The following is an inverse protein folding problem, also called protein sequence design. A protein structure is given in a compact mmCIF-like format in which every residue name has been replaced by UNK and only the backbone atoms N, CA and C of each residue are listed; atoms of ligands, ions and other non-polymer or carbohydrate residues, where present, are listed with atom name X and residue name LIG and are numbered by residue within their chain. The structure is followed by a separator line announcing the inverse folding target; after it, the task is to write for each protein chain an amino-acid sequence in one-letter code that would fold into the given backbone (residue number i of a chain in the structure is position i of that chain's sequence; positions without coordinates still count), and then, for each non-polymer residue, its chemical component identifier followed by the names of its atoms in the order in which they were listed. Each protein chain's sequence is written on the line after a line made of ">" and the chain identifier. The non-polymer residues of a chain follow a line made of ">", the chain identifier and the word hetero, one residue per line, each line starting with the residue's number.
data_IF_629330158590
#
_entry.id   IF_629330158590
#
_cell.length_a   1.000
_cell.length_b   1.000
_cell.length_c   1.000
_cell.angle_alpha   90.00
_cell.angle_beta   90.00
_cell.angle_gamma   90.00
#
_symmetry.space_group_name_H-M   'P 1'
#
loop_
_entity.id
_entity.type
_entity.pdbx_description
1 polymer ?
#
# COMPACT_ATOMS: atom_id res chain seq x y z
N UNK A 1 60.34 -41.63 -5.92
CA UNK A 1 59.68 -40.78 -7.42
C UNK A 1 58.43 -41.50 -7.76
N UNK A 2 58.27 -42.82 -7.52
CA UNK A 2 56.65 -43.80 -7.65
C UNK A 2 55.24 -43.37 -6.04
N UNK A 3 56.19 -43.64 -5.71
CA UNK A 3 55.14 -42.94 -4.28
C UNK A 3 54.31 -41.45 -4.14
N UNK A 4 55.66 -40.55 -4.99
CA UNK A 4 55.32 -39.14 -4.70
C UNK A 4 53.90 -38.88 -5.70
N UNK A 5 54.42 -39.95 -6.90
CA UNK A 5 53.18 -40.14 -8.09
C UNK A 5 51.73 -40.74 -7.96
N UNK A 6 52.02 -41.26 -7.26
CA UNK A 6 51.00 -42.54 -6.81
C UNK A 6 49.72 -41.40 -5.78
N UNK A 7 50.64 -40.38 -4.79
CA UNK A 7 50.15 -39.78 -3.74
C UNK A 7 49.59 -38.54 -4.43
N UNK A 8 50.47 -38.21 -5.66
CA UNK A 8 49.60 -36.62 -6.57
C UNK A 8 48.57 -37.09 -7.30
N UNK A 9 48.45 -38.52 -7.80
CA UNK A 9 47.47 -38.95 -8.54
C UNK A 9 46.37 -39.09 -7.31
N UNK A 10 46.30 -39.37 -6.56
CA UNK A 10 45.08 -39.53 -5.59
C UNK A 10 44.42 -38.07 -5.16
N UNK A 11 45.25 -37.52 -4.73
CA UNK A 11 44.98 -35.75 -4.43
C UNK A 11 44.40 -35.38 -5.68
N UNK A 12 44.82 -35.33 -7.08
CA UNK A 12 44.47 -34.80 -8.70
C UNK A 12 42.41 -35.47 -8.14
N UNK A 13 42.69 -36.84 -7.87
CA UNK A 13 40.94 -37.47 -8.57
C UNK A 13 39.95 -37.03 -7.22
N UNK A 14 41.09 -36.88 -5.97
CA UNK A 14 39.69 -36.24 -5.32
C UNK A 14 39.26 -35.26 -4.73
N UNK A 15 40.03 -34.27 -5.71
CA UNK A 15 40.00 -32.65 -6.52
C UNK A 15 38.87 -32.92 -7.79
N UNK A 16 38.87 -34.09 -8.58
CA UNK A 16 38.35 -33.70 -9.59
C UNK A 16 36.68 -34.43 -9.13
N UNK A 17 36.84 -35.43 -8.51
CA UNK A 17 35.45 -35.90 -7.66
C UNK A 17 34.92 -34.82 -6.79
N UNK A 18 35.34 -33.53 -6.43
CA UNK A 18 34.99 -32.20 -5.19
C UNK A 18 34.35 -31.75 -6.03
N UNK A 19 34.82 -31.27 -7.16
CA UNK A 19 35.13 -30.51 -8.37
C UNK A 19 33.41 -30.68 -9.11
N UNK A 20 33.41 -32.32 -9.61
CA UNK A 20 32.21 -32.87 -10.25
C UNK A 20 30.86 -32.73 -9.52
N UNK A 21 31.04 -32.84 -8.14
CA UNK A 21 29.77 -32.82 -7.73
C UNK A 21 29.32 -31.16 -7.19
N UNK A 22 30.21 -30.30 -6.93
CA UNK A 22 29.74 -28.89 -6.98
C UNK A 22 29.45 -28.71 -8.61
N UNK A 23 29.82 -28.65 -9.65
CA UNK A 23 29.58 -28.93 -10.55
C UNK A 23 27.92 -29.23 -10.77
N UNK A 24 27.32 -30.43 -10.37
CA UNK A 24 26.38 -30.93 -10.68
C UNK A 24 25.23 -30.55 -9.17
N UNK A 25 25.47 -29.79 -8.36
CA UNK A 25 24.65 -29.07 -7.64
C UNK A 25 24.45 -27.67 -7.82
N UNK A 26 25.40 -27.49 -8.40
CA UNK A 26 25.31 -25.89 -8.82
C UNK A 26 24.10 -25.53 -10.66
N UNK A 27 25.02 -27.02 -11.36
CA UNK A 27 23.83 -27.01 -12.42
C UNK A 27 21.91 -27.47 -12.02
N UNK A 28 21.96 -28.04 -10.63
CA UNK A 28 20.31 -28.37 -9.89
C UNK A 28 20.06 -27.21 -9.62
N UNK A 29 20.92 -26.45 -9.10
CA UNK A 29 20.11 -25.31 -8.22
C UNK A 29 19.76 -23.95 -9.51
N UNK A 30 20.36 -24.42 -10.55
CA UNK A 30 20.26 -23.58 -11.77
C UNK A 30 18.89 -23.64 -12.37
N UNK A 31 18.44 -25.35 -12.43
CA UNK A 31 17.36 -25.85 -12.99
C UNK A 31 16.30 -25.48 -12.13
N UNK A 32 16.64 -26.03 -10.99
CA UNK A 32 15.48 -25.41 -9.83
C UNK A 32 14.90 -23.93 -9.73
N UNK A 33 16.17 -22.84 -9.88
CA UNK A 33 15.65 -21.68 -9.84
C UNK A 33 15.13 -20.75 -11.35
N UNK A 34 15.39 -21.50 -12.32
CA UNK A 34 14.79 -21.30 -13.87
C UNK A 34 13.28 -21.54 -13.74
N UNK A 35 12.78 -22.68 -13.13
CA UNK A 35 11.40 -24.00 -12.89
C UNK A 35 11.02 -22.60 -11.83
N UNK A 36 11.32 -22.66 -10.98
CA UNK A 36 10.99 -21.38 -9.82
C UNK A 36 10.47 -19.94 -10.15
N UNK A 37 11.41 -19.51 -11.42
CA UNK A 37 11.16 -18.22 -12.06
C UNK A 37 9.68 -18.06 -12.94
N UNK A 38 9.49 -19.26 -13.52
CA UNK A 38 8.71 -19.81 -14.11
C UNK A 38 7.05 -19.98 -14.00
N UNK A 39 7.23 -20.62 -12.95
CA UNK A 39 5.99 -21.10 -12.01
C UNK A 39 5.73 -20.55 -11.11
N UNK A 40 4.29 -20.44 -10.35
CA UNK A 40 3.78 -20.06 -9.19
C UNK A 40 3.92 -20.94 -8.21
N UNK A 41 5.33 -21.21 -7.28
CA UNK A 41 5.37 -22.31 -6.46
C UNK A 41 6.31 -21.98 -5.32
N UNK A 42 6.20 -22.39 -3.70
CA UNK A 42 6.75 -22.17 -2.43
C UNK A 42 8.16 -23.39 -2.57
N UNK A 43 8.61 -23.67 -3.84
CA UNK A 43 9.64 -24.76 -3.69
C UNK A 43 10.91 -24.14 -3.76
N UNK A 44 12.03 -24.04 -3.06
CA UNK A 44 13.31 -23.75 -2.74
C UNK A 44 13.84 -24.57 -3.78
N UNK A 45 15.58 -23.99 -3.59
CA UNK A 45 16.66 -24.85 -4.08
C UNK A 45 17.11 -25.69 -3.09
N UNK A 46 17.69 -26.86 -3.60
CA UNK A 46 18.22 -27.52 -2.94
C UNK A 46 19.88 -28.17 -3.32
N UNK A 47 20.46 -28.92 -2.24
CA UNK A 47 21.31 -29.27 -2.28
C UNK A 47 21.92 -30.76 -2.05
N UNK A 48 22.67 -31.86 -2.59
CA UNK A 48 22.79 -33.06 -2.75
C UNK A 48 24.15 -33.26 -1.74
N UNK A 49 25.43 -32.41 -2.07
CA UNK A 49 26.47 -32.34 -1.01
C UNK A 49 26.11 -31.57 0.23
N UNK A 50 27.40 -32.07 1.04
CA UNK A 50 27.76 -31.01 2.43
C UNK A 50 28.29 -30.06 2.22
N UNK A 51 28.98 -29.55 1.26
CA UNK A 51 29.74 -28.56 0.94
C UNK A 51 29.23 -27.08 1.67
N UNK A 52 29.86 -27.06 2.36
CA UNK A 52 29.73 -25.45 3.12
C UNK A 52 29.17 -24.43 2.37
N UNK A 53 29.92 -24.07 1.07
CA UNK A 53 29.60 -22.86 0.49
C UNK A 53 28.48 -23.41 -0.43
N UNK A 54 28.14 -24.36 -1.06
CA UNK A 54 27.26 -24.62 -1.87
C UNK A 54 26.05 -24.81 -1.00
N UNK A 55 26.02 -24.93 0.36
CA UNK A 55 24.63 -24.78 0.96
C UNK A 55 24.41 -23.52 1.57
N UNK A 56 25.16 -22.65 1.84
CA UNK A 56 25.24 -21.31 2.14
C UNK A 56 24.63 -20.87 1.05
N UNK A 57 24.91 -20.97 -0.38
CA UNK A 57 24.66 -19.88 -1.66
C UNK A 57 22.99 -20.63 -1.82
N UNK A 58 22.58 -21.69 -1.33
CA UNK A 58 21.39 -22.44 -1.94
C UNK A 58 20.18 -21.60 -0.63
N UNK A 59 21.22 -21.89 0.43
CA UNK A 59 20.21 -20.93 1.62
C UNK A 59 20.02 -19.27 1.66
N UNK A 60 21.59 -19.01 0.73
CA UNK A 60 20.62 -17.37 0.55
C UNK A 60 20.25 -16.89 -0.66
N UNK A 61 20.23 -17.79 -1.55
CA UNK A 61 19.32 -18.12 -2.94
C UNK A 61 17.69 -18.00 -2.42
N UNK A 62 17.67 -19.17 -0.81
CA UNK A 62 16.10 -19.60 -0.53
C UNK A 62 15.59 -18.31 0.27
N UNK A 63 16.43 -17.29 0.86
CA UNK A 63 16.23 -16.32 1.84
C UNK A 63 15.48 -14.82 0.60
N UNK A 64 16.07 -15.20 -0.42
CA UNK A 64 15.79 -14.19 -1.56
C UNK A 64 14.40 -14.04 -1.64
N UNK A 65 14.09 -15.76 -2.29
CA UNK A 65 13.26 -16.46 -3.14
C UNK A 65 12.18 -15.98 -1.93
N UNK A 66 11.87 -16.22 -0.65
CA UNK A 66 11.30 -15.85 0.40
C UNK A 66 10.81 -14.16 0.20
N UNK A 67 11.46 -13.67 0.71
CA UNK A 67 11.88 -12.38 0.74
C UNK A 67 10.42 -12.10 -0.51
N UNK A 68 11.16 -12.06 -1.91
CA UNK A 68 10.60 -11.62 -2.99
C UNK A 68 8.79 -12.38 -3.02
N UNK A 69 8.75 -13.76 -2.41
CA UNK A 69 7.55 -13.87 -2.03
C UNK A 69 6.19 -13.50 -1.12
N UNK A 70 6.81 -12.84 0.05
CA UNK A 70 6.42 -12.27 0.88
C UNK A 70 5.91 -10.51 0.25
N UNK A 71 7.14 -9.59 -0.21
CA UNK A 71 7.05 -8.55 -1.69
C UNK A 71 5.79 -8.75 -2.10
N UNK A 72 5.56 -9.98 -2.42
CA UNK A 72 4.43 -10.17 -3.78
C UNK A 72 3.52 -10.13 -2.74
N UNK A 73 3.27 -11.37 -1.92
CA UNK A 73 1.94 -11.28 -1.67
C UNK A 73 1.18 -9.85 -1.29
N UNK A 74 2.32 -8.93 0.08
CA UNK A 74 2.01 -7.43 0.02
C UNK A 74 1.45 -6.31 -0.58
N UNK A 75 2.07 -6.44 -2.10
CA UNK A 75 1.44 -6.10 -3.23
C UNK A 75 0.30 -6.39 -3.68
N UNK A 76 0.37 -8.01 -3.47
CA UNK A 76 -1.19 -8.03 -4.15
C UNK A 76 -2.55 -7.60 -3.08
N UNK A 77 -1.88 -7.89 -1.47
CA UNK A 77 -2.83 -7.48 -0.81
C UNK A 77 -3.34 -5.87 -0.72
N UNK A 78 -1.93 -5.00 -0.96
CA UNK A 78 -2.40 -3.73 -1.31
C UNK A 78 -2.62 -3.32 -2.77
N UNK A 79 -3.00 -4.26 -3.74
CA UNK A 79 -3.60 -3.43 -4.86
C UNK A 79 -5.01 -3.74 -4.70
N UNK A 80 -5.51 -5.17 -4.10
CA UNK A 80 -6.66 -5.42 -3.77
C UNK A 80 -7.28 -4.38 -2.82
N UNK A 81 -6.33 -3.74 -1.85
CA UNK A 81 -6.96 -2.85 -0.91
C UNK A 81 -7.51 -1.85 -1.88
N UNK A 82 -6.82 -1.23 -2.53
CA UNK A 82 -6.84 -0.12 -3.24
C UNK A 82 -8.12 -0.31 -4.35
N UNK A 83 -8.12 -1.35 -4.75
CA UNK A 83 -9.38 -2.08 -5.66
C UNK A 83 -10.48 -1.63 -4.80
N UNK A 84 -10.40 -2.37 -3.80
CA UNK A 84 -11.87 -2.25 -3.05
C UNK A 84 -12.43 -0.93 -2.23
N UNK A 85 -11.15 0.21 -2.07
CA UNK A 85 -11.80 1.53 -1.66
C UNK A 85 -12.06 1.93 -3.13
N UNK A 86 -11.34 1.87 -4.17
CA UNK A 86 -12.12 2.37 -5.51
C UNK A 86 -13.33 2.15 -5.22
N UNK A 87 -14.03 0.41 -5.70
CA UNK A 87 -15.48 0.10 -5.71
C UNK A 87 -16.24 0.53 -4.60
N UNK A 88 -15.63 0.66 -3.15
CA UNK A 88 -16.51 1.56 -2.17
C UNK A 88 -17.13 2.76 -2.81
N UNK A 89 -16.07 3.99 -2.77
CA UNK A 89 -15.98 5.21 -3.46
C UNK A 89 -16.83 5.34 -4.52
N UNK A 90 -16.81 4.10 -5.56
CA UNK A 90 -17.88 4.48 -6.81
C UNK A 90 -19.19 4.12 -5.90
N UNK A 91 -19.89 3.50 -5.66
CA UNK A 91 -20.74 2.84 -4.96
C UNK A 91 -21.32 4.65 -3.82
N UNK A 92 -20.14 4.80 -3.60
CA UNK A 92 -20.92 6.04 -2.46
C UNK A 92 -21.04 7.63 -3.47
N UNK A 93 -19.77 7.56 -4.29
CA UNK A 93 -20.61 8.61 -5.17
C UNK A 93 -21.94 8.41 -6.32
N UNK A 94 -22.28 7.08 -6.56
CA UNK A 94 -23.45 6.98 -7.10
C UNK A 94 -25.03 7.16 -6.08
N UNK A 95 -24.67 6.77 -5.66
CA UNK A 95 -25.84 6.84 -4.25
C UNK A 95 -26.58 8.39 -4.49
N UNK A 96 -25.51 9.80 -3.75
CA UNK A 96 -25.74 10.66 -4.01
C UNK A 96 -26.12 11.29 -5.52
N UNK A 97 -25.64 11.12 -6.36
CA UNK A 97 -25.36 11.28 -7.86
C UNK A 97 -26.81 10.76 -8.23
N UNK A 98 -27.62 9.77 -7.71
CA UNK A 98 -28.68 8.81 -8.65
C UNK A 98 -30.09 10.10 -7.79
N UNK A 99 -29.81 10.43 -6.26
CA UNK A 99 -30.52 11.09 -5.54
C UNK A 99 -30.84 12.30 -6.29
N UNK A 100 -30.04 12.92 -6.48
CA UNK A 100 -29.54 14.62 -7.05
C UNK A 100 -30.47 14.39 -8.75
N UNK A 101 -30.46 13.61 -9.54
CA UNK A 101 -31.14 13.25 -10.50
C UNK A 101 -32.11 12.92 -10.25
N UNK A 102 -32.61 12.24 -9.52
CA UNK A 102 -34.11 11.94 -9.18
C UNK A 102 -34.93 13.28 -8.87
N UNK A 103 -34.21 13.78 -8.03
CA UNK A 103 -34.87 15.22 -7.98
C UNK A 103 -35.43 16.54 -8.93
N UNK A 104 -33.91 16.42 -9.32
CA UNK A 104 -33.83 17.28 -11.14
C UNK A 104 -34.93 16.46 -11.79
N UNK A 105 -34.90 15.77 -12.06
CA UNK A 105 -35.88 14.94 -12.49
C UNK A 105 -37.47 15.22 -12.36
N UNK A 106 -37.52 15.45 -10.57
CA UNK A 106 -39.30 15.73 -10.60
C UNK A 106 -39.33 16.92 -10.45
N UNK A 107 -38.54 18.39 -10.23
CA UNK A 107 -38.54 19.58 -10.92
C UNK A 107 -38.55 19.80 -12.25
N UNK A 108 -38.00 18.77 -13.23
CA UNK A 108 -38.24 19.08 -14.71
C UNK A 108 -39.97 18.59 -15.26
N UNK A 109 -40.46 17.68 -14.30
CA UNK A 109 -41.85 17.24 -14.46
C UNK A 109 -42.76 18.53 -14.31
N UNK A 110 -42.49 18.56 -12.64
CA UNK A 110 -43.26 20.22 -12.24
C UNK A 110 -42.39 20.98 -11.40
N UNK A 111 -42.17 21.96 -12.12
CA UNK A 111 -41.25 23.34 -11.90
C UNK A 111 -42.11 24.21 -10.52
N UNK A 112 -43.06 24.09 -10.09
CA UNK A 112 -43.79 24.60 -9.16
C UNK A 112 -43.78 24.02 -7.95
N UNK A 113 -43.67 22.32 -7.83
CA UNK A 113 -44.08 21.62 -6.46
C UNK A 113 -42.83 21.41 -5.57
N UNK A 114 -42.65 21.94 -4.52
CA UNK A 114 -41.61 21.95 -3.94
C UNK A 114 -39.95 22.26 -4.11
N UNK A 115 -39.92 23.06 -5.25
CA UNK A 115 -38.90 23.74 -5.90
C UNK A 115 -37.81 24.08 -4.89
N UNK A 116 -37.78 24.67 -4.13
CA UNK A 116 -37.00 24.80 -3.06
C UNK A 116 -36.32 24.03 -2.27
N UNK A 117 -37.23 22.82 -1.83
CA UNK A 117 -36.85 22.10 -0.81
C UNK A 117 -35.90 21.31 -2.27
N UNK A 118 -36.75 20.96 -2.97
CA UNK A 118 -35.84 19.89 -4.06
C UNK A 118 -34.14 20.22 -4.36
N UNK A 119 -34.12 21.89 -4.90
CA UNK A 119 -32.64 22.67 -5.26
C UNK A 119 -32.18 22.04 -3.62
N UNK A 120 -32.48 22.54 -2.49
CA UNK A 120 -32.12 22.26 -1.55
C UNK A 120 -31.34 20.58 -1.53
N UNK A 121 -31.57 19.92 -1.61
CA UNK A 121 -31.57 18.02 -1.59
C UNK A 121 -30.90 17.94 -3.25
N UNK A 122 -30.69 18.34 -3.80
CA UNK A 122 -29.80 18.37 -4.98
C UNK A 122 -28.18 19.43 -4.65
N UNK A 123 -28.51 20.30 -4.41
CA UNK A 123 -27.34 21.05 -3.75
C UNK A 123 -26.40 19.99 -2.82
N UNK A 124 -27.22 19.58 -1.54
CA UNK A 124 -26.92 18.80 -0.53
C UNK A 124 -26.30 17.21 -0.87
N UNK A 125 -26.59 16.57 -2.31
CA UNK A 125 -26.41 15.06 -2.81
C UNK A 125 -25.17 15.85 -3.71
N UNK A 126 -24.82 16.97 -4.20
CA UNK A 126 -23.82 16.90 -4.88
C UNK A 126 -22.68 17.63 -4.27
N UNK A 127 -22.79 18.31 -2.96
CA UNK A 127 -21.92 18.47 -1.53
C UNK A 127 -21.01 17.37 -1.37
N UNK A 128 -22.11 16.34 -1.40
CA UNK A 128 -21.50 14.61 -0.93
C UNK A 128 -20.68 13.79 -2.03
N UNK A 129 -20.59 14.12 -3.16
CA UNK A 129 -20.33 13.55 -4.43
C UNK A 129 -18.36 14.36 -4.36
N UNK A 130 -18.82 15.90 -3.63
CA UNK A 130 -17.69 16.98 -3.86
C UNK A 130 -16.74 16.15 -2.98
N UNK A 131 -17.35 15.88 -1.64
CA UNK A 131 -16.45 15.07 -0.67
C UNK A 131 -15.71 13.86 -0.98
N UNK A 132 -16.59 13.27 -1.80
CA UNK A 132 -15.84 11.58 -2.09
C UNK A 132 -14.39 12.26 -3.35
N UNK A 133 -14.84 13.00 -3.89
CA UNK A 133 -13.86 13.64 -4.97
C UNK A 133 -12.40 14.02 -4.03
N UNK A 134 -12.85 15.04 -3.52
CA UNK A 134 -11.75 15.32 -1.96
C UNK A 134 -10.73 13.85 -1.65
N UNK A 135 -11.89 13.66 -1.17
CA UNK A 135 -11.27 12.00 -0.37
C UNK A 135 -10.17 10.92 -1.25
N UNK A 136 -10.66 11.02 -2.55
CA UNK A 136 -10.04 10.66 -3.50
C UNK A 136 -8.66 11.54 -4.23
N UNK A 137 -8.69 12.83 -4.24
CA UNK A 137 -7.32 13.13 -4.31
C UNK A 137 -6.51 13.41 -3.53
N UNK A 138 -7.31 13.67 -1.80
CA UNK A 138 -5.81 13.63 -0.88
C UNK A 138 -5.67 12.27 -0.70
N UNK A 139 -5.88 10.71 -1.16
CA UNK A 139 -5.40 9.37 -1.24
C UNK A 139 -4.44 9.69 -2.24
N UNK A 140 -4.36 9.96 -3.65
CA UNK A 140 -3.67 10.42 -4.72
C UNK A 140 -2.26 11.12 -4.19
N UNK A 141 -2.60 12.29 -3.11
CA UNK A 141 -1.60 12.73 -2.81
C UNK A 141 -0.74 12.06 -1.96
N UNK A 142 -1.29 11.28 -1.49
CA UNK A 142 -0.54 10.77 0.10
C UNK A 142 0.04 9.23 -0.66
N UNK A 143 -0.59 8.63 -1.97
CA UNK A 143 0.19 8.07 -2.64
C UNK A 143 1.60 8.14 -3.62
N UNK A 144 1.65 9.27 -3.93
CA UNK A 144 2.95 10.22 -4.95
C UNK A 144 3.27 10.59 -3.67
N UNK A 145 2.80 11.86 -2.67
CA UNK A 145 4.22 12.05 -1.75
C UNK A 145 4.25 10.99 -1.09
N UNK A 146 4.77 9.71 -0.73
CA UNK A 146 5.74 9.16 0.01
C UNK A 146 7.05 9.74 0.32
N UNK A 147 6.79 10.93 0.08
CA UNK A 147 7.95 11.84 0.44
C UNK A 147 8.27 12.07 2.04
N UNK A 148 8.96 12.34 3.11
CA UNK A 148 9.05 12.82 4.75
C UNK A 148 8.32 13.15 4.87
N UNK A 149 7.66 12.97 6.14
CA UNK A 149 6.91 13.90 6.81
C UNK A 149 7.63 14.92 6.61
N UNK A 150 7.49 16.11 6.74
CA UNK A 150 8.19 17.36 6.57
C UNK A 150 7.38 17.84 8.44
N UNK A 151 7.90 17.60 9.04
CA UNK A 151 7.59 18.31 10.41
C UNK A 151 7.91 19.15 11.02
N UNK A 152 6.97 20.16 11.23
CA UNK A 152 7.00 21.80 11.49
C UNK A 152 6.70 22.30 12.44
N UNK A 153 7.00 22.72 13.82
CA UNK A 153 6.52 23.06 14.77
C UNK A 153 5.02 24.03 14.62
N UNK A 154 3.84 23.64 14.84
CA UNK A 154 2.66 24.61 14.64
C UNK A 154 2.47 25.37 15.77
N UNK A 155 1.74 26.66 15.62
CA UNK A 155 0.90 27.23 16.11
C UNK A 155 0.12 26.75 17.14
N UNK A 156 -0.70 25.92 18.01
CA UNK A 156 -1.72 24.96 18.25
C UNK A 156 -2.53 26.27 18.71
N UNK A 157 -2.40 26.88 19.83
CA UNK A 157 -2.72 28.57 20.13
C UNK A 157 -3.93 29.05 19.08
N UNK A 158 -3.06 29.31 17.64
CA UNK A 158 -4.11 29.88 16.56
C UNK A 158 -4.67 29.20 15.65
N UNK A 159 -4.28 27.76 15.64
CA UNK A 159 -4.41 26.63 15.10
C UNK A 159 -5.92 26.77 15.52
N UNK A 160 -6.30 26.13 17.00
CA UNK A 160 -7.70 26.19 17.96
C UNK A 160 -8.23 27.16 17.91
N UNK A 161 -7.36 28.87 17.45
CA UNK A 161 -8.66 30.07 17.65
C UNK A 161 -9.61 30.45 16.54
N UNK A 162 -8.63 29.89 15.33
CA UNK A 162 -9.33 29.88 13.85
C UNK A 162 -10.40 28.84 13.79
N UNK A 163 -10.06 27.56 14.36
CA UNK A 163 -11.05 26.71 14.16
C UNK A 163 -12.26 26.92 14.98
N UNK A 164 -12.20 27.28 15.64
CA UNK A 164 -13.28 27.83 17.09
C UNK A 164 -14.15 29.36 16.77
N UNK A 165 -13.31 29.84 15.57
CA UNK A 165 -14.45 31.38 15.20
C UNK A 165 -14.94 30.88 14.24
N UNK A 166 -14.73 29.38 13.62
CA UNK A 166 -15.44 28.86 12.07
C UNK A 166 -16.80 28.74 12.74
N UNK A 167 -16.13 28.16 14.05
CA UNK A 167 -17.44 27.04 14.61
C UNK A 167 -18.73 28.49 15.53
N UNK A 168 -18.10 29.69 15.90
CA UNK A 168 -18.50 30.51 17.09
C UNK A 168 -20.12 31.33 16.46
N UNK A 169 -20.20 31.15 15.28
CA UNK A 169 -21.71 31.78 14.78
C UNK A 169 -22.88 30.59 15.52
N UNK A 170 -22.56 29.13 14.44
CA UNK A 170 -22.87 28.01 14.67
C UNK A 170 -23.75 27.78 15.89
N UNK A 171 -22.69 27.97 16.89
CA UNK A 171 -22.61 27.63 18.65
C UNK A 171 -23.47 28.44 19.08
N UNK A 172 -23.22 29.80 18.56
CA UNK A 172 -24.36 30.95 19.44
C UNK A 172 -25.65 30.53 18.73
N UNK A 173 -25.58 30.30 17.32
CA UNK A 173 -27.24 30.02 17.13
C UNK A 173 -27.86 28.76 17.27
N UNK A 174 -27.06 28.06 18.13
CA UNK A 174 -27.80 26.70 18.75
C UNK A 174 -28.08 27.13 20.20
N UNK A 175 -27.66 28.04 20.52
CA UNK A 175 -28.20 28.86 22.18
C UNK A 175 -26.93 28.61 23.27
N UNK A 176 -25.79 28.10 22.60
CA UNK A 176 -24.62 27.80 23.82
C UNK A 176 -24.10 29.27 23.48
N UNK A 177 -23.45 29.47 25.04
CA UNK A 177 -22.78 30.39 25.70
C UNK A 177 -20.90 30.19 25.16
N UNK A 178 -20.33 30.42 24.40
CA UNK A 178 -18.88 29.84 24.07
C UNK A 178 -18.48 31.20 24.85
N UNK A 179 -16.96 30.82 25.55
CA UNK A 179 -16.14 31.58 25.97
C UNK A 179 -14.72 31.07 26.13
N UNK A 180 -13.90 31.07 25.35
CA UNK A 180 -12.79 30.48 24.85
C UNK A 180 -11.78 30.63 26.00
N UNK A 181 -10.91 29.95 26.38
CA UNK A 181 -9.83 30.20 27.26
C UNK A 181 -8.18 29.20 26.68
N UNK A 182 -7.87 29.93 25.69
CA UNK A 182 -6.98 29.15 24.75
C UNK A 182 -5.63 30.25 25.38
N UNK A 183 -4.42 29.10 26.25
CA UNK A 183 -3.63 29.59 26.56
C UNK A 183 -2.40 30.45 25.04
N UNK A 184 -1.84 31.41 25.53
CA UNK A 184 -1.13 32.17 24.27
C UNK A 184 -0.01 31.53 23.74
N UNK A 185 0.49 31.38 22.75
CA UNK A 185 1.36 30.61 22.04
C UNK A 185 2.41 29.51 22.41
N UNK A 186 1.03 28.67 22.30
CA UNK A 186 1.60 27.21 21.99
C UNK A 186 1.69 26.20 20.93
N UNK A 187 3.29 25.99 21.19
CA UNK A 187 3.71 24.91 20.03
C UNK A 187 4.19 23.74 19.93
N UNK A 188 3.13 23.27 19.43
CA UNK A 188 3.57 21.45 18.95
C UNK A 188 4.82 21.39 18.15
#
# INVERSE_FOLDING_TARGET
>A
MLGIIIGLSVICLVLAITLLLIIIDIRRINRELIYINHVETNAGVTTNTNFPLVRKLAAGINDNLNATRQLRLEQIAQEKKIHQMLLNLTHDIKTPLTVATGYVQLLNRDPHADAKQSLARVAHNLRSVNYYLHYLMDFNLIQEKSTALKLKPINLSKLLETELFDYFDQLTASGMKVTPKIAPNLVL
#
